data_IF_685563204883
#
_entry.id   IF_685563204883
#
_cell.length_a   1.000
_cell.length_b   1.000
_cell.length_c   1.000
_cell.angle_alpha   90.00
_cell.angle_beta   90.00
_cell.angle_gamma   90.00
#
_symmetry.space_group_name_H-M   'P 1'
#
loop_
_entity.id
_entity.type
_entity.pdbx_description
1 polymer ?
#
# COMPACT_ATOMS: atom_id res chain seq x y z
N UNK A 1 -19.65 44.24 5.47
CA UNK A 1 -18.91 43.93 3.54
C UNK A 1 -18.32 43.02 4.07
N UNK A 2 -19.11 41.72 2.68
CA UNK A 2 -18.39 40.26 2.90
C UNK A 2 -17.16 40.54 2.37
N UNK A 3 -16.07 40.08 2.20
CA UNK A 3 -14.71 40.37 1.74
C UNK A 3 -14.71 38.74 0.47
N UNK A 4 -14.73 39.26 -0.59
CA UNK A 4 -15.08 38.21 -1.45
C UNK A 4 -13.37 37.24 -1.22
N UNK A 5 -13.35 36.36 -0.86
CA UNK A 5 -12.23 34.87 -0.66
C UNK A 5 -11.32 34.75 -1.64
N UNK A 6 -10.12 35.31 -2.11
CA UNK A 6 -10.17 34.51 -2.98
C UNK A 6 -9.62 33.59 -3.06
N UNK A 7 -10.22 32.70 -3.93
CA UNK A 7 -10.24 31.03 -3.86
C UNK A 7 -8.93 30.71 -4.87
N UNK A 8 -7.99 29.48 -4.56
CA UNK A 8 -6.86 29.22 -5.31
C UNK A 8 -7.37 28.52 -6.61
N UNK A 9 -6.57 28.97 -7.36
CA UNK A 9 -7.33 28.19 -8.95
C UNK A 9 -6.48 26.88 -8.56
N UNK A 10 -7.02 26.00 -9.58
CA UNK A 10 -6.73 24.62 -9.80
C UNK A 10 -4.86 24.23 -10.14
N UNK A 11 -4.80 25.14 -11.30
CA UNK A 11 -3.07 25.39 -11.17
C UNK A 11 -2.39 25.48 -10.13
N UNK A 12 -2.56 27.09 -9.25
CA UNK A 12 -2.48 26.91 -7.70
C UNK A 12 -1.89 26.01 -6.98
N UNK A 13 -3.22 25.35 -6.48
CA UNK A 13 -2.96 23.88 -6.29
C UNK A 13 -2.34 22.65 -6.36
N UNK A 14 -2.13 22.43 -7.99
CA UNK A 14 -1.10 21.30 -8.04
C UNK A 14 0.40 22.05 -8.23
N UNK A 15 0.58 23.29 -8.26
CA UNK A 15 2.03 23.79 -8.10
C UNK A 15 2.64 23.55 -6.68
N UNK A 16 1.53 23.81 -6.18
CA UNK A 16 1.72 23.79 -3.96
C UNK A 16 1.99 22.89 -4.05
N UNK A 17 1.00 21.58 -4.35
CA UNK A 17 1.27 20.15 -3.71
C UNK A 17 2.68 19.84 -4.43
N UNK A 18 3.00 19.90 -5.32
CA UNK A 18 4.01 19.98 -6.18
C UNK A 18 5.68 20.12 -5.80
N UNK A 19 5.27 21.41 -5.27
CA UNK A 19 6.36 21.77 -4.90
C UNK A 19 6.76 21.31 -3.45
N UNK A 20 5.51 20.92 -2.66
CA UNK A 20 5.81 20.41 -1.25
C UNK A 20 6.20 19.22 -1.26
N UNK A 21 6.17 18.15 -2.51
CA UNK A 21 6.57 17.26 -2.64
C UNK A 21 7.89 16.86 -3.28
N UNK A 22 8.27 17.70 -3.59
CA UNK A 22 9.47 17.89 -4.56
C UNK A 22 10.39 18.09 -3.09
N UNK A 23 9.82 19.23 -2.01
CA UNK A 23 10.49 19.85 -1.02
C UNK A 23 10.54 18.45 0.31
N UNK A 24 9.97 17.09 -0.20
CA UNK A 24 10.59 16.08 0.26
C UNK A 24 9.85 15.65 1.99
N UNK A 25 9.44 17.15 2.64
CA UNK A 25 8.74 17.25 3.94
C UNK A 25 7.36 16.91 3.87
N UNK A 26 6.97 16.25 5.09
CA UNK A 26 5.67 15.86 5.20
C UNK A 26 4.80 16.94 5.76
N UNK A 27 5.48 18.33 6.85
CA UNK A 27 5.11 19.29 7.05
C UNK A 27 4.55 20.02 6.26
N UNK A 28 5.78 20.33 5.47
CA UNK A 28 5.19 21.12 3.66
C UNK A 28 3.70 21.08 3.41
N UNK A 29 3.94 19.52 3.13
CA UNK A 29 2.59 19.37 2.19
C UNK A 29 1.26 19.28 2.74
N UNK A 30 1.48 18.65 4.39
CA UNK A 30 0.58 19.13 5.53
C UNK A 30 -0.20 20.35 5.37
N UNK A 31 1.05 21.53 5.44
CA UNK A 31 0.50 23.20 5.69
C UNK A 31 0.34 23.32 4.41
N UNK A 32 0.66 22.47 3.12
CA UNK A 32 0.23 23.30 1.52
C UNK A 32 -1.40 22.45 1.34
N UNK A 33 -1.65 21.33 1.95
CA UNK A 33 -2.93 20.55 1.77
C UNK A 33 -3.80 21.46 2.66
N UNK A 34 -3.61 21.22 4.20
CA UNK A 34 -4.17 22.32 5.01
C UNK A 34 -5.05 23.46 4.06
N UNK A 35 -3.89 24.34 4.71
CA UNK A 35 -3.93 25.63 3.39
C UNK A 35 -5.31 26.00 2.27
N UNK A 36 -4.89 24.58 1.26
CA UNK A 36 -5.66 24.41 0.47
C UNK A 36 -7.29 23.95 0.45
N UNK A 37 -7.61 23.65 1.82
CA UNK A 37 -8.72 22.81 2.54
C UNK A 37 -9.25 24.59 2.91
N UNK A 38 -8.86 24.84 3.63
CA UNK A 38 -9.32 26.18 4.22
C UNK A 38 -9.66 27.26 3.25
N UNK A 39 -8.66 27.07 2.18
CA UNK A 39 -9.34 28.01 0.91
C UNK A 39 -10.50 27.24 0.46
N UNK A 40 -11.07 26.11 0.39
CA UNK A 40 -12.09 25.51 -0.07
C UNK A 40 -11.73 24.71 -2.01
N UNK A 41 -10.06 25.00 -1.86
CA UNK A 41 -9.99 24.55 -3.02
C UNK A 41 -9.87 22.93 -3.06
N UNK A 42 -9.55 22.19 -1.95
CA UNK A 42 -9.29 21.00 -1.59
C UNK A 42 -10.31 20.55 -0.56
N UNK A 43 -11.50 20.35 -1.02
CA UNK A 43 -12.51 20.44 -0.46
C UNK A 43 -12.79 18.68 -0.09
N UNK A 44 -12.13 17.52 -0.76
CA UNK A 44 -12.49 16.02 -0.38
C UNK A 44 -11.15 16.38 0.46
N UNK A 45 -9.94 16.57 0.54
CA UNK A 45 -9.10 16.50 1.58
C UNK A 45 -9.78 16.51 3.13
N UNK A 46 -9.10 15.01 3.93
CA UNK A 46 -9.63 14.97 5.34
C UNK A 46 -11.35 14.87 5.23
N UNK A 47 -11.93 14.61 4.20
CA UNK A 47 -13.43 14.55 4.07
C UNK A 47 -14.41 15.06 5.49
N UNK A 48 -15.03 15.28 5.99
CA UNK A 48 -15.78 14.95 7.18
C UNK A 48 -17.27 13.86 7.08
N UNK A 49 -17.27 13.62 5.54
CA UNK A 49 -18.67 12.87 5.30
C UNK A 49 -17.80 10.92 5.44
N UNK A 50 -16.64 11.32 5.13
CA UNK A 50 -15.76 9.77 5.13
C UNK A 50 -16.21 9.42 6.59
N UNK A 51 -16.77 8.67 7.46
CA UNK A 51 -17.14 8.57 8.77
C UNK A 51 -16.72 6.47 8.41
N UNK A 52 -15.29 6.69 9.49
CA UNK A 52 -14.93 5.27 9.52
C UNK A 52 -15.77 4.23 10.72
N UNK A 53 -15.84 3.21 10.49
CA UNK A 53 -16.80 2.28 11.59
C UNK A 53 -16.12 2.27 12.63
N UNK A 54 -17.07 1.99 13.59
CA UNK A 54 -16.98 1.74 15.50
C UNK A 54 -16.43 0.87 15.46
N UNK A 55 -15.02 0.65 16.41
CA UNK A 55 -14.92 -0.81 17.11
C UNK A 55 -16.08 -1.53 17.14
N UNK A 56 -15.84 -3.04 16.45
CA UNK A 56 -16.64 -3.99 16.46
C UNK A 56 -16.89 -4.13 18.18
N UNK A 57 -18.32 -4.54 18.80
CA UNK A 57 -18.42 -4.58 20.14
C UNK A 57 -18.22 -6.14 20.50
N UNK A 58 -18.42 -6.86 19.50
CA UNK A 58 -18.10 -8.35 20.42
C UNK A 58 -17.16 -9.14 19.60
N UNK A 59 -16.86 -10.45 20.09
CA UNK A 59 -16.19 -11.47 19.63
C UNK A 59 -16.31 -12.38 18.58
N UNK A 60 -17.50 -12.26 18.38
CA UNK A 60 -18.59 -12.97 17.41
C UNK A 60 -17.74 -11.75 16.17
N UNK A 61 -18.04 -10.50 16.01
CA UNK A 61 -17.60 -9.47 14.87
C UNK A 61 -16.55 -9.96 14.79
N UNK A 62 -14.94 -9.79 16.07
CA UNK A 62 -13.98 -10.06 15.39
C UNK A 62 -13.61 -11.34 14.73
N UNK A 63 -14.63 -12.31 14.96
CA UNK A 63 -14.47 -13.87 13.80
C UNK A 63 -14.75 -13.18 12.34
N UNK A 64 -15.58 -12.52 12.19
CA UNK A 64 -16.62 -11.79 10.93
C UNK A 64 -15.09 -11.29 9.64
N UNK A 65 -14.22 -10.62 10.95
CA UNK A 65 -13.73 -9.60 9.99
C UNK A 65 -13.16 -10.50 8.72
N UNK A 66 -12.36 -10.12 7.82
CA UNK A 66 -11.71 -10.90 6.99
C UNK A 66 -10.20 -10.45 7.50
N UNK A 67 -9.80 -11.82 7.12
CA UNK A 67 -8.13 -12.16 7.65
C UNK A 67 -7.32 -11.27 6.60
N UNK A 68 -6.09 -10.77 7.41
CA UNK A 68 -5.29 -9.92 5.98
C UNK A 68 -4.50 -11.17 5.34
N UNK A 69 -4.43 -11.17 4.57
CA UNK A 69 -3.06 -12.08 3.27
C UNK A 69 -1.88 -12.51 3.97
N UNK A 70 -1.40 -13.13 3.93
CA UNK A 70 -0.21 -13.62 4.96
C UNK A 70 1.00 -13.13 3.28
N UNK A 71 2.21 -12.82 4.17
CA UNK A 71 3.44 -12.45 3.62
C UNK A 71 4.03 -13.68 3.42
N UNK A 72 4.24 -13.78 2.28
CA UNK A 72 5.34 -15.57 1.98
C UNK A 72 6.34 -14.59 1.30
N UNK A 73 6.84 -13.66 0.96
CA UNK A 73 7.78 -12.81 0.05
C UNK A 73 9.21 -13.63 0.00
N UNK A 74 9.26 -13.26 1.35
CA UNK A 74 10.83 -14.10 1.57
C UNK A 74 11.21 -15.64 0.96
N UNK A 75 10.17 -16.15 1.82
CA UNK A 75 10.41 -17.86 1.04
C UNK A 75 9.90 -17.88 -0.41
N UNK A 76 9.21 -16.59 -0.90
CA UNK A 76 8.57 -16.95 -2.78
C UNK A 76 10.21 -16.58 -2.88
N UNK A 77 10.51 -15.30 -2.93
CA UNK A 77 11.83 -14.66 -3.22
C UNK A 77 13.19 -15.65 -3.27
N UNK A 78 13.45 -16.18 -1.98
CA UNK A 78 14.60 -17.27 -1.88
C UNK A 78 14.38 -18.44 -2.57
N UNK A 79 13.17 -18.79 -2.50
CA UNK A 79 13.00 -20.44 -3.30
C UNK A 79 13.55 -20.06 -4.95
N UNK A 80 12.88 -18.76 -5.74
CA UNK A 80 12.62 -18.76 -6.60
C UNK A 80 14.54 -18.33 -7.27
N UNK A 81 15.19 -17.43 -5.90
CA UNK A 81 16.72 -17.11 -6.22
C UNK A 81 17.37 -18.52 -6.12
N UNK A 82 17.42 -19.53 -5.54
CA UNK A 82 18.08 -20.75 -5.28
C UNK A 82 17.52 -21.42 -6.73
N UNK A 83 16.23 -21.63 -6.90
CA UNK A 83 16.13 -21.87 -8.57
C UNK A 83 17.07 -21.23 -9.55
N UNK A 84 16.84 -20.24 -10.04
CA UNK A 84 17.84 -19.55 -10.47
C UNK A 84 19.42 -19.28 -10.46
N UNK A 85 20.15 -19.52 -9.09
CA UNK A 85 21.15 -19.80 -8.83
C UNK A 85 21.90 -21.17 -9.50
N UNK A 86 20.97 -22.18 -9.00
CA UNK A 86 21.36 -23.61 -9.44
C UNK A 86 21.36 -24.01 -10.80
N UNK A 87 20.12 -23.14 -11.82
CA UNK A 87 19.97 -23.09 -12.75
C UNK A 87 21.70 -22.78 -13.51
N UNK A 88 21.68 -21.18 -13.10
CA UNK A 88 23.09 -20.58 -13.45
C UNK A 88 24.26 -21.20 -13.69
N UNK A 89 24.39 -22.36 -12.31
CA UNK A 89 25.43 -22.97 -11.84
C UNK A 89 25.66 -23.65 -13.39
N UNK A 90 24.29 -25.19 -13.46
CA UNK A 90 24.39 -25.71 -13.83
C UNK A 90 24.82 -25.31 -15.50
N UNK A 91 24.17 -24.32 -16.21
CA UNK A 91 24.89 -23.77 -17.47
C UNK A 91 26.20 -23.17 -17.37
N UNK A 92 27.02 -23.03 -16.07
CA UNK A 92 28.21 -21.85 -15.78
C UNK A 92 29.29 -23.56 -15.84
N UNK A 93 28.88 -24.36 -15.17
CA UNK A 93 29.47 -25.57 -15.54
C UNK A 93 29.71 -26.67 -16.32
N UNK A 94 28.50 -26.85 -17.70
CA UNK A 94 28.47 -27.33 -18.76
C UNK A 94 29.30 -26.07 -20.01
N UNK A 95 29.20 -24.57 -19.42
CA UNK A 95 29.98 -23.82 -20.52
C UNK A 95 31.99 -23.94 -20.25
N UNK A 96 31.95 -24.35 -19.30
CA UNK A 96 33.12 -24.62 -18.90
C UNK A 96 33.91 -25.84 -19.31
N UNK A 97 32.71 -27.42 -19.42
CA UNK A 97 33.09 -28.50 -19.88
C UNK A 97 32.68 -28.24 -21.38
N UNK A 98 32.49 -27.45 -22.40
CA UNK A 98 32.75 -27.52 -23.15
C UNK A 98 34.17 -26.76 -23.59
N UNK A 99 34.33 -25.96 -22.71
CA UNK A 99 35.81 -25.12 -23.07
C UNK A 99 36.84 -25.93 -22.65
N UNK A 100 36.96 -26.88 -21.51
CA UNK A 100 38.02 -27.33 -20.75
C UNK A 100 37.91 -29.00 -20.76
N UNK A 101 37.11 -29.60 -21.03
CA UNK A 101 36.16 -31.12 -21.47
C UNK A 101 36.94 -31.39 -20.14
N UNK A 102 37.58 -31.31 -18.82
CA UNK A 102 37.71 -31.56 -17.58
C UNK A 102 36.75 -31.27 -16.30
N UNK A 103 35.96 -30.28 -16.62
CA UNK A 103 35.07 -30.00 -15.91
C UNK A 103 33.56 -30.74 -15.93
N UNK A 104 34.10 -31.80 -14.82
CA UNK A 104 32.41 -32.69 -15.14
C UNK A 104 31.15 -31.39 -14.84
N UNK A 105 30.23 -31.73 -15.94
CA UNK A 105 29.03 -31.11 -15.27
C UNK A 105 28.11 -31.89 -15.63
N UNK A 106 26.47 -32.27 -15.44
CA UNK A 106 25.61 -32.81 -15.28
C UNK A 106 24.84 -32.49 -16.34
N UNK A 107 24.53 -33.69 -17.10
CA UNK A 107 24.38 -33.75 -18.15
C UNK A 107 22.57 -32.55 -18.56
N UNK A 108 22.70 -31.79 -19.26
CA UNK A 108 21.41 -30.67 -19.19
C UNK A 108 20.17 -31.64 -19.80
N UNK A 109 19.91 -32.33 -20.38
CA UNK A 109 18.76 -33.55 -20.59
C UNK A 109 18.77 -33.96 -19.14
N UNK A 110 18.92 -34.75 -18.13
CA UNK A 110 19.37 -35.30 -16.93
C UNK A 110 18.27 -34.42 -16.13
N UNK A 111 19.06 -33.44 -16.44
CA UNK A 111 18.45 -31.64 -15.21
C UNK A 111 17.12 -31.32 -15.52
N UNK A 112 16.68 -31.08 -17.11
CA UNK A 112 15.51 -30.89 -17.49
C UNK A 112 14.43 -31.97 -17.19
N UNK A 113 14.71 -33.55 -17.29
CA UNK A 113 13.94 -34.59 -16.89
C UNK A 113 13.69 -34.77 -15.25
N UNK A 114 14.66 -34.40 -14.60
CA UNK A 114 14.60 -33.52 -13.14
C UNK A 114 13.27 -32.90 -12.98
N UNK A 115 13.71 -31.64 -13.23
CA UNK A 115 12.75 -30.97 -13.27
C UNK A 115 11.40 -31.17 -13.46
N UNK A 116 11.59 -31.37 -15.00
CA UNK A 116 10.16 -31.90 -15.46
C UNK A 116 9.66 -32.70 -14.45
N UNK A 117 9.92 -34.26 -13.72
CA UNK A 117 9.23 -34.66 -13.02
C UNK A 117 9.30 -34.24 -11.59
N UNK A 118 9.76 -32.95 -11.26
CA UNK A 118 9.24 -32.38 -9.73
C UNK A 118 8.28 -31.68 -10.53
N UNK A 119 8.03 -30.63 -11.11
CA UNK A 119 7.23 -29.91 -11.70
C UNK A 119 5.73 -30.56 -11.99
N UNK A 120 5.89 -32.17 -12.19
CA UNK A 120 4.76 -32.42 -12.56
C UNK A 120 4.24 -33.67 -11.34
N UNK A 121 5.05 -33.97 -10.26
CA UNK A 121 5.26 -34.66 -8.84
C UNK A 121 4.16 -33.20 -8.08
N UNK A 122 5.01 -32.09 -8.61
CA UNK A 122 4.35 -30.74 -6.92
C UNK A 122 2.69 -30.53 -8.04
N UNK A 123 2.58 -30.59 -9.16
CA UNK A 123 1.41 -30.38 -10.02
C UNK A 123 0.43 -31.88 -8.89
N UNK A 124 0.81 -32.81 -9.41
CA UNK A 124 0.19 -33.96 -8.72
C UNK A 124 -0.19 -34.12 -7.22
N UNK A 125 0.96 -33.87 -6.42
CA UNK A 125 0.65 -34.42 -5.34
C UNK A 125 0.48 -32.98 -4.05
N UNK A 126 1.06 -31.99 -4.73
CA UNK A 126 0.84 -30.25 -3.44
C UNK A 126 -0.12 -29.61 -4.45
N UNK A 127 -0.74 -29.64 -5.71
CA UNK A 127 -1.50 -28.75 -6.63
C UNK A 127 -0.92 -27.85 -6.99
N UNK A 128 0.50 -27.93 -7.26
CA UNK A 128 1.24 -26.89 -7.55
C UNK A 128 1.76 -25.65 -6.83
N UNK A 129 1.71 -26.15 -5.29
CA UNK A 129 2.13 -24.76 -4.44
C UNK A 129 3.16 -24.51 -4.43
N UNK A 130 4.34 -25.25 -4.77
CA UNK A 130 5.81 -25.09 -5.01
C UNK A 130 6.17 -24.65 -5.98
N UNK A 131 5.76 -25.12 -7.45
CA UNK A 131 6.06 -24.27 -8.30
C UNK A 131 5.45 -22.88 -8.47
N UNK A 132 4.35 -22.33 -7.92
CA UNK A 132 3.46 -21.52 -7.87
C UNK A 132 4.38 -20.55 -7.01
N UNK A 133 5.18 -20.90 -5.86
CA UNK A 133 5.95 -19.85 -5.11
C UNK A 133 6.46 -19.26 -5.59
N UNK A 134 7.84 -20.83 -6.37
CA UNK A 134 8.88 -20.23 -7.08
C UNK A 134 8.35 -18.79 -8.54
N UNK A 135 7.14 -19.13 -9.19
CA UNK A 135 6.32 -18.50 -9.91
C UNK A 135 6.28 -16.67 -9.82
N UNK A 136 5.64 -17.17 -8.25
CA UNK A 136 5.76 -15.54 -7.62
C UNK A 136 6.93 -14.82 -7.38
N UNK A 137 7.58 -15.75 -6.54
CA UNK A 137 9.39 -14.78 -6.59
C UNK A 137 9.70 -14.45 -7.74
N UNK A 138 9.68 -15.52 -8.81
CA UNK A 138 10.16 -14.84 -9.79
C UNK A 138 10.01 -13.97 -10.54
N UNK A 139 8.18 -13.52 -10.68
CA UNK A 139 7.67 -12.23 -11.03
C UNK A 139 7.85 -10.90 -10.29
N UNK A 140 8.13 -11.30 -8.97
CA UNK A 140 8.99 -9.95 -8.25
C UNK A 140 10.19 -9.63 -8.63
N UNK A 141 10.80 -11.20 -8.98
CA UNK A 141 12.50 -10.39 -9.17
C UNK A 141 12.41 -9.87 -10.35
N UNK A 142 12.10 -10.55 -11.64
CA UNK A 142 12.32 -9.98 -12.42
C UNK A 142 11.11 -9.27 -13.97
N UNK A 143 9.91 -8.63 -13.25
CA UNK A 143 8.65 -8.43 -13.65
C UNK A 143 8.53 -6.84 -12.44
N UNK A 144 8.57 -5.50 -13.30
CA UNK A 144 8.08 -4.58 -13.48
C UNK A 144 6.81 -4.86 -14.18
N UNK A 145 5.23 -4.85 -12.93
CA UNK A 145 4.68 -4.48 -13.75
C UNK A 145 4.02 -2.64 -13.15
N UNK A 146 4.31 -2.56 -13.69
CA UNK A 146 3.79 -0.61 -13.86
C UNK A 146 1.95 -0.46 -13.61
N UNK A 147 1.20 -1.52 -14.12
CA UNK A 147 -0.29 -1.37 -14.37
C UNK A 147 -0.53 -1.72 -12.76
N UNK A 148 -0.21 -2.75 -12.32
CA UNK A 148 -0.07 -3.01 -10.32
C UNK A 148 0.24 -2.40 -9.52
N UNK A 149 1.43 -1.68 -9.88
CA UNK A 149 1.79 -0.96 -9.15
C UNK A 149 1.32 0.62 -8.94
N UNK A 150 1.06 0.89 -10.32
CA UNK A 150 -0.14 1.76 -10.39
C UNK A 150 -1.34 2.04 -9.44
N UNK A 151 -1.69 0.83 -9.36
CA UNK A 151 -3.32 0.36 -8.85
C UNK A 151 -2.71 0.58 -7.33
N UNK A 152 -1.72 0.45 -6.82
CA UNK A 152 -1.66 -0.14 -6.00
C UNK A 152 -1.29 1.05 -5.07
N UNK A 153 -0.37 2.30 -5.45
CA UNK A 153 -0.12 3.66 -5.44
C UNK A 153 -1.37 4.56 -5.89
N UNK A 154 -2.30 4.03 -6.60
CA UNK A 154 -3.78 4.97 -6.51
C UNK A 154 -4.31 4.86 -5.28
N UNK A 155 -4.37 3.27 -4.73
CA UNK A 155 -5.37 3.11 -3.47
C UNK A 155 -4.56 4.10 -2.46
N UNK A 156 -3.48 4.00 -1.84
CA UNK A 156 -2.97 4.45 -0.76
C UNK A 156 -3.05 6.09 -0.99
N UNK A 157 -2.79 6.61 -2.17
CA UNK A 157 -3.02 8.20 -2.02
C UNK A 157 -4.25 8.64 -2.63
N UNK A 158 -5.27 7.69 -2.93
CA UNK A 158 -7.07 8.07 -2.53
C UNK A 158 -7.28 8.29 -1.17
N UNK A 159 -6.87 6.61 -0.65
CA UNK A 159 -7.29 6.69 0.82
C UNK A 159 -6.69 7.56 1.58
N UNK A 160 -5.43 7.75 1.64
CA UNK A 160 -4.72 9.04 2.15
C UNK A 160 -5.13 10.11 1.97
N UNK A 161 -5.66 10.78 0.92
CA UNK A 161 -5.96 11.86 0.59
C UNK A 161 -7.54 12.18 1.16
N UNK A 162 -8.36 10.91 1.22
CA UNK A 162 -9.96 11.31 2.00
C UNK A 162 -9.71 11.07 3.38
N UNK A 163 -8.96 10.31 4.15
CA UNK A 163 -8.83 10.29 5.58
C UNK A 163 -7.53 11.82 6.22
N UNK A 164 -7.20 12.65 5.32
CA UNK A 164 -6.72 13.62 5.58
C UNK A 164 -4.70 13.66 6.05
N UNK A 165 -4.21 12.52 5.33
CA UNK A 165 -3.41 12.14 5.65
C UNK A 165 -2.14 13.04 4.69
N UNK A 166 -1.35 13.52 4.63
CA UNK A 166 -0.76 14.18 3.92
C UNK A 166 0.56 13.24 3.10
N UNK A 167 1.03 12.59 4.23
CA UNK A 167 1.59 10.87 3.44
C UNK A 167 0.96 9.98 2.15
N UNK A 168 -0.38 10.69 2.19
CA UNK A 168 -0.38 10.01 0.31
C UNK A 168 0.30 10.27 -0.79
N UNK A 169 1.19 11.26 -0.73
CA UNK A 169 1.86 11.63 -2.05
C UNK A 169 2.87 10.87 -1.69
N UNK A 170 3.21 9.83 -0.75
CA UNK A 170 4.67 8.60 -0.36
C UNK A 170 3.90 7.09 -0.88
N UNK A 171 5.05 6.56 -1.17
CA UNK A 171 5.04 5.17 -0.82
C UNK A 171 4.30 4.49 0.69
N UNK A 172 3.47 3.72 0.93
CA UNK A 172 3.56 3.41 2.12
C UNK A 172 4.80 2.83 3.01
N UNK A 173 5.13 3.08 4.32
CA UNK A 173 6.22 2.82 4.97
C UNK A 173 5.86 2.68 6.46
N UNK A 174 6.31 1.61 7.43
CA UNK A 174 5.95 1.69 8.81
C UNK A 174 6.92 3.02 9.13
N UNK A 175 7.93 3.63 8.66
CA UNK A 175 8.20 4.96 9.53
C UNK A 175 8.08 6.13 9.44
N UNK A 176 7.41 6.15 7.68
CA UNK A 176 6.83 7.75 7.60
C UNK A 176 5.63 8.19 8.33
N UNK A 177 4.65 7.81 8.52
CA UNK A 177 3.66 7.58 9.29
C UNK A 177 4.23 8.03 10.97
N UNK A 178 5.32 7.32 11.83
CA UNK A 178 5.50 7.78 13.27
C UNK A 178 6.52 8.71 12.61
N UNK A 179 7.28 9.13 12.05
CA UNK A 179 7.53 10.77 11.44
C UNK A 179 6.92 11.42 11.48
N UNK A 180 5.67 11.56 10.94
CA UNK A 180 4.54 12.02 11.13
C UNK A 180 4.15 12.75 12.04
N UNK A 181 3.83 11.53 13.06
CA UNK A 181 3.13 11.38 14.15
C UNK A 181 4.08 11.91 15.36
N UNK A 182 5.20 12.00 15.28
CA UNK A 182 6.22 12.93 16.37
C UNK A 182 6.26 14.55 15.95
N UNK A 183 6.29 14.53 14.67
CA UNK A 183 6.56 16.26 14.03
C UNK A 183 5.47 17.12 13.87
N UNK A 184 4.22 16.24 13.56
CA UNK A 184 2.91 17.04 13.01
C UNK A 184 1.50 16.21 13.97
N UNK A 185 2.07 15.46 14.91
CA UNK A 185 1.18 14.83 15.98
C UNK A 185 0.16 16.05 16.76
N UNK A 186 0.67 17.12 16.72
CA UNK A 186 -0.24 17.85 17.31
C UNK A 186 -1.22 18.69 16.41
N UNK A 187 -0.73 19.19 15.13
CA UNK A 187 -1.23 19.72 13.69
C UNK A 187 -2.68 18.71 13.60
N UNK A 188 -2.12 17.58 13.41
CA UNK A 188 -2.94 15.92 13.41
C UNK A 188 -3.54 15.33 14.49
N UNK A 189 -3.29 15.42 15.73
CA UNK A 189 -3.67 15.34 16.94
C UNK A 189 -5.09 15.83 17.45
N UNK A 190 -5.67 16.78 16.61
CA UNK A 190 -6.87 17.24 15.96
C UNK A 190 -8.19 16.34 15.78
N UNK A 191 -7.47 15.33 14.56
CA UNK A 191 -8.04 14.32 14.04
C UNK A 191 -8.53 13.16 14.75
N UNK A 192 -9.74 12.89 15.31
CA UNK A 192 -10.19 11.80 15.83
C UNK A 192 -9.56 10.85 14.80
N UNK A 193 -8.91 9.37 15.77
CA UNK A 193 -8.98 8.20 15.47
C UNK A 193 -7.34 8.27 14.50
N UNK A 194 -6.59 8.82 15.02
CA UNK A 194 -5.50 9.22 13.42
C UNK A 194 -4.95 7.85 13.69
N UNK A 195 -4.58 7.26 14.71
CA UNK A 195 -3.78 5.71 14.45
C UNK A 195 -4.67 5.08 13.71
N UNK A 196 -6.05 4.57 13.70
CA UNK A 196 -6.70 3.77 12.56
C UNK A 196 -6.93 4.13 11.45
N UNK A 197 -7.08 5.99 11.24
CA UNK A 197 -6.72 6.46 9.75
C UNK A 197 -5.03 5.87 9.15
N UNK A 198 -4.28 5.81 10.08
CA UNK A 198 -2.79 5.49 9.34
C UNK A 198 -2.99 3.97 8.81
N UNK A 199 -3.65 3.11 9.87
CA UNK A 199 -3.80 1.55 9.68
C UNK A 199 -4.76 1.42 8.31
N UNK A 200 -5.62 2.34 7.73
CA UNK A 200 -6.30 1.75 7.04
C UNK A 200 -6.09 2.00 5.53
N UNK A 201 -4.97 3.50 5.82
CA UNK A 201 -3.90 4.13 4.58
C UNK A 201 -2.98 2.87 4.40
N UNK A 202 -2.69 2.31 5.48
CA UNK A 202 -1.31 1.72 5.48
C UNK A 202 -1.69 0.12 4.38
N UNK A 203 -3.27 -0.44 4.79
CA UNK A 203 -3.70 -1.64 4.37
C UNK A 203 -4.57 -1.18 2.89
N UNK A 204 -4.17 -0.26 2.55
CA UNK A 204 -5.14 0.04 1.30
C UNK A 204 -4.49 -0.71 -0.27
N UNK A 205 -3.20 -0.70 -0.19
CA UNK A 205 -2.43 -1.32 -0.98
C UNK A 205 -2.82 -2.81 -0.99
N UNK A 206 -2.43 -3.68 -0.05
CA UNK A 206 -3.47 -4.74 0.54
C UNK A 206 -4.31 -5.18 0.04
N UNK A 207 -5.35 -4.29 0.70
CA UNK A 207 -6.83 -4.17 0.01
C UNK A 207 -7.65 -4.35 -1.23
N UNK A 208 -6.61 -3.38 -2.04
CA UNK A 208 -6.95 -3.31 -3.60
C UNK A 208 -6.12 -4.61 -3.60
N UNK A 209 -5.23 -5.21 -4.08
CA UNK A 209 -4.72 -5.77 -4.53
C UNK A 209 -4.71 -7.54 -3.81
N UNK A 210 -5.31 -8.02 -2.88
CA UNK A 210 -6.10 -9.43 -2.53
C UNK A 210 -7.72 -9.26 -3.36
N UNK A 211 -8.12 -7.99 -3.65
CA UNK A 211 -9.67 -7.81 -3.99
C UNK A 211 -9.87 -8.65 -5.67
N UNK A 212 -8.51 -7.78 -6.54
CA UNK A 212 -8.30 -7.61 -7.63
C UNK A 212 -6.96 -9.11 -8.32
N UNK A 213 -6.31 -9.04 -7.64
CA UNK A 213 -5.27 -10.14 -7.82
C UNK A 213 -5.38 -11.46 -6.92
N UNK A 214 -6.91 -11.76 -6.75
CA UNK A 214 -7.22 -13.43 -6.08
C UNK A 214 -6.73 -13.58 -5.14
N UNK A 215 -6.00 -12.49 -4.15
CA UNK A 215 -5.31 -12.70 -3.36
C UNK A 215 -3.92 -12.94 -3.04
N UNK A 216 -3.70 -12.12 -4.35
CA UNK A 216 -1.73 -12.77 -4.41
C UNK A 216 -1.24 -11.10 -4.40
N UNK A 217 -0.09 -11.04 -3.40
CA UNK A 217 0.47 -9.88 -2.57
C UNK A 217 1.91 -10.02 -3.28
N UNK A 218 1.88 -9.18 -4.89
CA UNK A 218 3.47 -8.73 -5.25
C UNK A 218 4.00 -7.78 -4.81
N UNK A 219 3.10 -6.31 -4.74
CA UNK A 219 3.78 -5.05 -4.40
C UNK A 219 3.29 -4.77 -3.17
N UNK A 220 2.36 -5.20 -2.74
CA UNK A 220 1.50 -4.75 -1.42
C UNK A 220 2.27 -5.41 -0.08
N UNK A 221 3.03 -4.72 0.84
CA UNK A 221 3.10 -5.53 2.12
C UNK A 221 2.26 -5.66 3.26
N UNK A 222 1.52 -6.59 3.56
CA UNK A 222 0.82 -6.56 4.94
C UNK A 222 1.12 -6.52 6.31
N UNK A 223 2.43 -6.57 6.68
CA UNK A 223 3.59 -6.56 7.94
C UNK A 223 3.65 -5.10 7.92
N UNK A 224 3.61 -3.77 7.00
CA UNK A 224 3.73 -3.02 7.51
C UNK A 224 2.81 -2.05 8.74
N UNK A 225 1.05 -2.57 8.69
CA UNK A 225 0.49 -2.17 9.73
C UNK A 225 0.67 -2.57 10.80
N UNK A 226 1.32 -3.84 11.31
CA UNK A 226 1.75 -4.37 12.25
C UNK A 226 2.72 -3.52 13.10
N UNK A 227 4.00 -3.20 11.88
CA UNK A 227 4.91 -2.83 12.36
C UNK A 227 4.84 -1.25 12.78
N UNK A 228 4.26 -0.84 12.14
CA UNK A 228 3.36 0.38 12.96
C UNK A 228 3.10 0.39 14.16
N UNK A 229 2.08 -0.33 14.43
CA UNK A 229 1.25 -0.17 15.41
C UNK A 229 2.71 -0.46 16.50
N UNK A 230 3.29 -1.70 16.59
CA UNK A 230 4.74 -1.91 17.34
C UNK A 230 5.96 -0.84 17.60
N UNK A 231 5.93 -0.10 16.68
CA UNK A 231 6.69 1.50 16.99
C UNK A 231 5.97 2.76 17.37
N UNK A 232 4.62 2.45 16.77
CA UNK A 232 3.95 3.76 17.44
C UNK A 232 3.64 3.38 18.94
N UNK A 233 3.25 2.37 19.97
CA UNK A 233 3.22 1.60 21.13
C UNK A 233 4.76 2.33 21.96
N UNK A 234 5.83 1.96 20.99
CA UNK A 234 7.44 2.40 22.04
C UNK A 234 7.28 3.55 21.61
N UNK A 235 6.51 4.31 20.86
CA UNK A 235 7.17 5.93 20.84
C UNK A 235 5.56 6.97 21.54
N UNK A 236 4.54 6.02 22.08
CA UNK A 236 3.01 6.76 22.53
C UNK A 236 3.66 7.88 23.69
N UNK A 237 4.85 7.15 24.23
CA UNK A 237 5.22 8.92 25.25
C UNK A 237 5.48 10.09 24.66
N UNK A 238 6.14 9.83 23.84
CA UNK A 238 7.19 10.81 23.13
C UNK A 238 6.50 11.62 21.79
N UNK A 239 5.25 10.97 21.37
CA UNK A 239 4.32 11.33 20.55
C UNK A 239 3.25 11.97 20.61
N UNK A 240 2.85 11.83 21.46
CA UNK A 240 1.90 12.70 22.04
C UNK A 240 0.56 11.98 21.57
N UNK A 241 0.42 10.54 21.43
CA UNK A 241 -0.61 10.22 20.53
C UNK A 241 -1.08 9.30 21.65
N UNK A 242 -2.26 9.85 21.19
CA UNK A 242 -3.13 8.00 21.95
C UNK A 242 -3.54 6.90 20.80
N UNK A 243 -2.61 5.88 21.27
CA UNK A 243 -2.74 5.24 20.56
C UNK A 243 -3.81 3.79 21.06
N UNK A 244 -4.32 4.31 22.18
CA UNK A 244 -5.77 3.07 22.52
C UNK A 244 -7.01 4.23 22.07
N UNK A 245 -7.22 4.75 21.74
CA UNK A 245 -7.82 5.67 21.10
C UNK A 245 -8.96 4.73 20.15
N UNK A 246 -10.32 5.32 20.47
CA UNK A 246 -11.38 4.55 19.99
C UNK A 246 -11.28 2.94 20.66
N UNK A 247 -10.85 3.07 21.37
CA UNK A 247 -11.25 2.01 22.60
C UNK A 247 -10.28 0.76 22.67
N UNK A 248 -9.33 0.64 21.83
CA UNK A 248 -8.79 -0.58 21.50
C UNK A 248 -7.31 -0.83 22.21
N UNK A 249 -7.55 -2.25 22.89
CA UNK A 249 -6.05 -2.51 24.02
C UNK A 249 -5.26 -3.08 22.82
N UNK A 250 -4.11 -3.04 23.33
CA UNK A 250 -2.61 -3.61 23.18
C UNK A 250 -3.09 -5.15 22.29
N UNK A 251 -3.86 -5.77 23.33
CA UNK A 251 -4.07 -7.73 22.80
C UNK A 251 -5.07 -7.33 21.89
N UNK A 252 -5.40 -6.36 21.43
CA UNK A 252 -6.52 -6.23 20.09
C UNK A 252 -5.52 -6.19 19.33
N UNK A 253 -4.66 -5.68 18.79
CA UNK A 253 -4.17 -4.89 17.45
C UNK A 253 -4.40 -5.98 16.26
N UNK A 254 -4.19 -7.36 16.42
CA UNK A 254 -4.60 -8.06 15.21
C UNK A 254 -6.07 -7.55 14.35
N UNK A 255 -6.92 -7.77 15.38
CA UNK A 255 -8.27 -7.26 15.28
C UNK A 255 -8.56 -5.85 14.60
N UNK A 256 -7.19 -5.35 15.04
CA UNK A 256 -7.50 -3.64 15.06
C UNK A 256 -6.91 -3.91 13.60
N UNK A 257 -5.80 -4.48 13.11
CA UNK A 257 -5.48 -4.47 11.63
C UNK A 257 -6.58 -5.74 10.91
N UNK A 258 -6.95 -6.10 11.25
CA UNK A 258 -8.34 -6.80 10.50
C UNK A 258 -9.48 -6.07 10.29
N UNK A 259 -10.02 -5.28 11.12
CA UNK A 259 -10.59 -4.11 11.23
C UNK A 259 -10.43 -2.94 9.92
N UNK A 260 -9.15 -2.56 10.39
CA UNK A 260 -8.51 -1.77 9.33
C UNK A 260 -8.28 -2.40 7.95
N UNK A 261 -8.44 -3.12 7.63
CA UNK A 261 -8.26 -4.11 6.23
C UNK A 261 -9.41 -4.04 5.75
N UNK A 262 -10.36 -4.60 6.62
CA UNK A 262 -11.66 -4.24 6.09
C UNK A 262 -12.83 -3.29 5.61
N UNK A 263 -11.84 -2.04 6.71
CA UNK A 263 -12.38 -0.33 6.27
C UNK A 263 -11.72 -0.24 5.00
N UNK A 264 -10.38 -0.01 4.51
CA UNK A 264 -9.96 0.00 3.16
C UNK A 264 -10.50 -0.64 2.48
N UNK A 265 -11.22 -1.93 2.36
CA UNK A 265 -11.52 -2.63 0.85
C UNK A 265 -13.05 -1.63 1.01
N UNK A 266 -13.78 -1.58 2.13
CA UNK A 266 -14.74 -0.99 1.83
C UNK A 266 -15.01 0.29 0.90
N UNK A 267 -13.90 1.03 1.42
CA UNK A 267 -13.52 2.39 0.99
C UNK A 267 -12.87 2.24 -0.34
N UNK A 268 -12.10 1.52 -0.47
CA UNK A 268 -12.01 1.36 -2.28
C UNK A 268 -12.91 0.71 -2.99
N UNK A 269 -13.88 0.31 -2.50
CA UNK A 269 -15.33 -0.34 -3.55
C UNK A 269 -16.05 1.23 -3.53
N UNK A 270 -16.07 1.79 -2.33
CA UNK A 270 -17.04 3.05 -2.95
C UNK A 270 -16.30 4.01 -3.58
N UNK A 271 -15.00 3.68 -3.86
CA UNK A 271 -14.80 4.85 -4.69
C UNK A 271 -13.71 4.33 -5.66
N UNK A 272 -13.97 3.26 -6.39
CA UNK A 272 -13.84 2.12 -7.08
C UNK A 272 -13.46 3.18 -8.64
N UNK A 273 -14.74 3.84 -9.11
CA UNK A 273 -14.61 5.04 -10.16
C UNK A 273 -13.42 6.16 -10.17
N UNK A 274 -13.45 6.84 -8.87
CA UNK A 274 -11.93 7.58 -8.73
C UNK A 274 -10.46 7.28 -8.66
N UNK A 275 -10.38 5.56 -7.84
CA UNK A 275 -9.40 4.97 -8.32
C UNK A 275 -8.80 5.02 -9.57
N UNK A 276 -10.02 3.88 -10.00
CA UNK A 276 -9.32 3.68 -11.73
C UNK A 276 -8.86 4.69 -12.40
N UNK A 277 -10.04 5.86 -12.48
CA UNK A 277 -9.08 7.28 -13.16
C UNK A 277 -7.93 7.36 -12.90
N UNK A 278 -7.61 7.31 -11.49
CA UNK A 278 -6.59 7.68 -10.84
C UNK A 278 -5.24 6.68 -11.11
N UNK A 279 -5.51 5.65 -11.62
CA UNK A 279 -4.86 4.86 -11.63
C UNK A 279 -4.32 4.85 -13.30
N UNK A 280 -5.24 4.91 -13.75
CA UNK A 280 -5.07 5.69 -15.30
C UNK A 280 -4.00 6.47 -15.46
N UNK A 281 -4.32 7.28 -14.70
CA UNK A 281 -3.14 9.12 -14.51
C UNK A 281 -2.10 8.15 -14.43
N UNK A 282 -2.16 7.82 -13.01
CA UNK A 282 -0.66 7.70 -12.23
C UNK A 282 0.42 6.53 -13.23
N UNK A 283 -0.29 5.58 -14.17
CA UNK A 283 0.76 4.71 -15.14
C UNK A 283 0.85 5.90 -16.45
N UNK A 284 0.31 6.79 -16.54
CA UNK A 284 0.78 7.91 -17.54
C UNK A 284 2.07 8.92 -17.19
N UNK A 285 2.14 8.81 -15.75
CA UNK A 285 3.16 9.74 -14.76
C UNK A 285 3.13 10.96 -14.75
N UNK A 286 1.56 11.64 -14.57
CA UNK A 286 1.07 12.45 -13.85
C UNK A 286 1.87 12.79 -12.39
N UNK A 287 1.69 13.92 -11.96
CA UNK A 287 2.07 14.56 -10.75
C UNK A 287 1.50 14.11 -9.82
N UNK A 288 1.67 14.70 -8.42
CA UNK A 288 0.54 14.33 -7.35
C UNK A 288 -0.21 15.38 -6.96
N UNK A 289 -0.18 17.02 -7.56
CA UNK A 289 -0.52 17.81 -7.60
C UNK A 289 -1.97 17.78 -9.12
N UNK A 290 -1.75 16.89 -9.75
CA UNK A 290 -2.67 16.50 -10.97
C UNK A 290 -3.65 15.58 -9.78
N UNK A 291 -2.92 14.40 -9.62
CA UNK A 291 -3.68 13.47 -8.36
C UNK A 291 -4.64 14.31 -7.90
N UNK A 292 -4.22 15.23 -7.04
CA UNK A 292 -5.11 16.09 -6.16
C UNK A 292 -6.24 16.23 -7.35
N UNK A 293 -5.87 17.18 -7.93
CA UNK A 293 -7.06 17.80 -9.12
C UNK A 293 -8.02 16.76 -9.49
N UNK A 294 -7.69 15.48 -9.74
CA UNK A 294 -8.43 14.23 -10.57
C UNK A 294 -9.62 14.49 -9.33
N UNK A 295 -8.95 14.34 -8.35
CA UNK A 295 -9.65 13.49 -7.13
C UNK A 295 -11.02 14.60 -7.06
N UNK A 296 -10.30 15.99 -6.35
CA UNK A 296 -11.11 16.87 -6.05
C UNK A 296 -12.48 17.01 -7.57
N UNK A 297 -11.78 16.88 -8.54
CA UNK A 297 -13.23 17.36 -9.37
C UNK A 297 -13.89 16.11 -9.62
N UNK A 298 -13.54 14.38 -9.91
CA UNK A 298 -14.26 13.63 -9.84
C UNK A 298 -15.31 13.38 -8.49
N UNK A 299 -14.96 13.86 -7.48
CA UNK A 299 -16.14 14.08 -5.85
C UNK A 299 -16.99 15.18 -6.58
N UNK A 300 -16.48 16.27 -6.66
CA UNK A 300 -17.66 17.55 -7.21
C UNK A 300 -18.60 17.18 -7.75
N UNK A 301 -18.55 16.32 -8.45
CA UNK A 301 -19.75 15.83 -8.73
C UNK A 301 -20.85 15.03 -7.91
N UNK A 302 -19.85 14.17 -7.17
CA UNK A 302 -20.58 13.26 -6.54
C UNK A 302 -21.48 14.00 -4.93
N UNK A 303 -20.96 14.60 -4.60
CA UNK A 303 -21.69 15.73 -3.95
C UNK A 303 -22.55 16.74 -4.75
N UNK A 304 -23.78 16.26 -4.83
CA UNK A 304 -24.78 17.20 -5.48
C UNK A 304 -23.89 18.80 -5.17
N UNK A 305 -24.47 19.72 -5.76
CA UNK A 305 -24.37 21.21 -5.87
C UNK A 305 -25.24 21.86 -4.57
N UNK A 306 -24.20 21.82 -2.93
CA UNK A 306 -24.73 22.77 -2.15
C UNK A 306 -24.74 23.86 -2.34
#
# INVERSE_FOLDING_TARGET
MSAKQITMSGAAVKALVDAAVGAGGIEVLTDSLAGARENGACRSFATPQLRISDRPSSNRDFERLAKVPSDERGVEVGAAAALCLGLGAVLILELAHVLDGDVAAPPLPLVAVLLGGAWGADRYARSGELFGLIGRGSTRLFSRDLIRESAVESASFLLGYLLGLPCCAFAPTAFKPVEMLGRNGRKLGGAPRLVDRILIWLLAPVALEASQYRGELLQADPTLAPQFLGAVRRRQATADVDVDQGGWSASEDEVRVRWAYAEARQLLQRYASVREALQERMAAGVSAGECVLLIEERLKNSWGAV
#
